data_IF_814470152066
#
_entry.id   IF_814470152066
#
_cell.length_a   1.000
_cell.length_b   1.000
_cell.length_c   1.000
_cell.angle_alpha   90.00
_cell.angle_beta   90.00
_cell.angle_gamma   90.00
#
_symmetry.space_group_name_H-M   'P 1'
#
loop_
_entity.id
_entity.type
_entity.pdbx_description
1 polymer ?
#
# COMPACT_ATOMS: atom_id res chain seq x y z
N UNK A 1 30.39 53.19 27.53
CA UNK A 1 30.98 52.61 26.47
C UNK A 1 29.63 51.86 25.91
N UNK A 2 28.57 51.97 25.36
CA UNK A 2 27.07 51.13 25.05
C UNK A 2 27.09 51.59 23.39
N UNK A 3 27.54 50.09 22.75
CA UNK A 3 27.45 49.76 21.62
C UNK A 3 25.75 49.73 21.33
N UNK A 4 25.07 50.62 20.38
CA UNK A 4 24.24 50.49 19.42
C UNK A 4 24.37 49.10 18.74
N UNK A 5 23.34 48.18 18.61
CA UNK A 5 23.45 46.74 18.09
C UNK A 5 23.14 47.72 16.38
N UNK A 6 23.71 47.26 15.60
CA UNK A 6 23.72 47.26 14.48
C UNK A 6 23.38 45.86 13.56
N UNK A 7 22.51 45.25 13.14
CA UNK A 7 21.98 44.07 12.54
C UNK A 7 22.05 44.60 10.32
N UNK A 8 22.62 43.57 9.85
CA UNK A 8 22.27 44.10 8.42
C UNK A 8 21.40 42.81 8.45
N UNK A 9 20.87 43.22 7.08
CA UNK A 9 19.25 42.69 6.30
C UNK A 9 19.72 41.40 6.56
N UNK A 10 20.38 40.52 6.18
CA UNK A 10 20.24 38.82 6.61
C UNK A 10 20.38 38.50 8.14
N UNK A 11 20.72 39.26 8.96
CA UNK A 11 20.98 39.04 9.89
C UNK A 11 19.76 39.19 10.66
N UNK A 12 18.45 40.43 10.21
CA UNK A 12 17.68 40.95 10.74
C UNK A 12 16.77 39.92 10.00
N UNK A 13 16.50 39.32 9.06
CA UNK A 13 16.14 38.22 8.46
C UNK A 13 16.00 36.66 9.34
N UNK A 14 17.16 36.78 9.54
CA UNK A 14 17.54 35.28 10.74
C UNK A 14 16.92 35.41 11.38
N UNK A 15 16.66 36.39 12.46
CA UNK A 15 16.20 36.74 13.88
C UNK A 15 14.56 37.08 13.54
N UNK A 16 14.06 36.73 12.41
CA UNK A 16 12.13 36.98 11.88
C UNK A 16 12.34 38.44 11.95
N UNK A 17 12.84 39.24 11.36
CA UNK A 17 12.79 40.74 11.26
C UNK A 17 12.81 40.62 9.16
N UNK A 18 11.70 41.48 9.11
CA UNK A 18 11.70 41.62 6.85
C UNK A 18 11.91 42.96 6.79
N UNK A 19 13.08 43.50 6.37
CA UNK A 19 13.20 45.07 6.42
C UNK A 19 12.49 45.03 5.19
N UNK A 20 11.79 46.27 5.25
CA UNK A 20 10.89 47.22 4.30
C UNK A 20 10.99 48.47 4.23
N UNK A 21 12.15 48.87 3.33
CA UNK A 21 13.00 50.09 3.34
C UNK A 21 12.94 50.81 4.76
N UNK A 22 12.08 51.56 5.39
CA UNK A 22 12.84 52.45 6.01
C UNK A 22 11.77 51.86 7.53
N UNK A 23 11.13 50.65 7.57
CA UNK A 23 10.50 49.66 7.98
C UNK A 23 10.91 48.33 8.16
N UNK A 24 10.20 47.49 9.57
CA UNK A 24 11.39 46.18 9.75
C UNK A 24 9.91 45.55 9.99
N UNK A 25 9.51 44.69 9.66
CA UNK A 25 8.48 43.84 9.87
C UNK A 25 8.89 42.88 10.64
N UNK A 26 8.58 42.89 11.94
CA UNK A 26 8.56 41.91 13.09
C UNK A 26 7.80 40.59 12.61
N UNK A 27 7.73 39.77 12.21
CA UNK A 27 7.02 38.10 11.91
C UNK A 27 6.44 37.38 12.66
N UNK A 28 7.13 37.24 13.95
CA UNK A 28 6.46 36.88 15.10
C UNK A 28 5.92 37.50 16.14
N UNK A 29 6.26 38.90 16.15
CA UNK A 29 5.19 39.39 17.23
C UNK A 29 4.24 40.04 15.89
N UNK A 30 4.22 40.32 14.51
CA UNK A 30 3.53 41.19 13.25
C UNK A 30 2.78 42.42 13.74
N UNK A 31 4.33 43.01 13.88
CA UNK A 31 4.12 44.62 14.35
C UNK A 31 5.28 45.45 13.45
N UNK A 32 5.07 46.62 12.50
CA UNK A 32 5.44 47.16 11.70
C UNK A 32 6.49 48.28 12.50
N UNK A 33 7.93 47.55 12.37
CA UNK A 33 8.70 48.81 13.63
C UNK A 33 9.09 50.33 12.71
N UNK A 34 9.35 51.28 13.17
CA UNK A 34 10.17 52.55 11.95
C UNK A 34 11.36 52.58 12.54
N UNK A 35 12.11 51.76 11.99
CA UNK A 35 13.80 51.71 12.16
C UNK A 35 14.55 52.09 11.05
N UNK A 36 15.22 53.47 10.64
CA UNK A 36 15.55 53.91 9.58
C UNK A 36 16.80 53.33 9.55
N UNK A 37 17.06 52.49 8.00
CA UNK A 37 18.06 52.19 7.23
C UNK A 37 19.03 53.18 7.26
N UNK A 38 20.34 52.89 7.76
CA UNK A 38 21.62 53.80 8.10
C UNK A 38 22.19 53.91 6.51
N UNK A 39 21.97 54.95 5.83
CA UNK A 39 22.24 55.28 4.38
C UNK A 39 23.79 55.47 3.66
N UNK A 40 24.78 55.27 5.14
CA UNK A 40 25.87 54.96 4.77
C UNK A 40 26.50 53.68 4.81
N UNK A 41 25.84 52.35 5.59
CA UNK A 41 26.16 51.74 5.99
C UNK A 41 25.32 50.16 5.85
N UNK A 42 24.14 50.70 5.20
CA UNK A 42 22.62 49.91 4.79
C UNK A 42 22.33 48.73 6.44
N UNK A 43 23.17 49.07 7.43
CA UNK A 43 22.51 48.58 8.49
C UNK A 43 21.24 49.15 9.26
N UNK A 44 20.74 47.82 10.01
CA UNK A 44 19.79 48.74 11.02
C UNK A 44 20.34 48.74 12.32
N UNK A 45 20.17 50.14 12.55
CA UNK A 45 20.47 50.15 14.68
C UNK A 45 19.43 50.29 15.43
N UNK A 46 19.80 49.18 16.44
CA UNK A 46 18.57 49.20 17.25
C UNK A 46 19.21 49.61 18.50
N UNK A 47 18.51 51.09 18.85
CA UNK A 47 18.69 51.72 20.42
C UNK A 47 18.27 50.61 21.44
N UNK A 48 19.78 50.29 22.23
CA UNK A 48 19.13 49.81 23.41
C UNK A 48 18.13 50.80 24.25
N UNK A 49 17.43 50.61 24.37
CA UNK A 49 16.23 50.75 25.35
C UNK A 49 16.11 50.74 26.72
N UNK A 50 17.42 51.34 27.11
CA UNK A 50 17.70 51.52 28.65
C UNK A 50 16.81 52.60 29.24
N UNK A 51 15.04 52.21 29.80
CA UNK A 51 13.97 53.20 30.22
C UNK A 51 15.12 53.88 31.25
N UNK A 52 15.69 55.37 30.65
CA UNK A 52 16.10 55.75 32.15
C UNK A 52 14.77 56.44 32.86
N UNK A 53 14.28 55.13 34.26
CA UNK A 53 13.12 55.97 35.00
C UNK A 53 13.73 57.39 35.46
N UNK A 54 13.68 58.40 34.97
CA UNK A 54 13.43 59.71 35.15
C UNK A 54 12.05 60.03 36.35
N UNK A 55 12.43 59.52 37.55
CA UNK A 55 11.38 60.22 38.38
C UNK A 55 11.31 61.56 38.32
N UNK A 56 10.16 62.01 37.15
CA UNK A 56 9.97 63.36 37.25
C UNK A 56 9.60 64.04 38.79
N UNK A 57 9.74 64.10 39.42
CA UNK A 57 9.04 65.23 40.38
C UNK A 57 8.91 66.55 39.56
N UNK A 58 7.19 66.29 39.89
CA UNK A 58 6.01 66.84 39.36
C UNK A 58 6.58 68.84 39.78
N UNK A 59 6.69 69.65 38.46
CA UNK A 59 6.84 70.84 38.46
C UNK A 59 5.39 71.33 38.65
N UNK A 60 4.71 71.50 39.53
CA UNK A 60 3.56 72.97 39.36
C UNK A 60 3.81 74.21 38.26
N UNK A 61 3.54 74.01 37.24
CA UNK A 61 3.00 75.48 36.93
C UNK A 61 2.51 74.80 35.57
N UNK A 62 1.16 75.51 35.30
CA UNK A 62 0.39 75.81 34.03
C UNK A 62 0.67 76.16 32.78
N UNK A 63 0.38 75.41 31.61
CA UNK A 63 0.83 76.17 30.33
C UNK A 63 -0.57 75.36 29.19
N UNK A 64 -1.62 75.69 29.15
CA UNK A 64 -2.89 75.69 27.78
C UNK A 64 -2.09 75.61 27.00
N UNK A 65 -2.27 74.14 26.52
CA UNK A 65 -1.69 73.67 25.22
C UNK A 65 -2.62 72.09 25.02
N UNK A 66 -4.11 71.73 24.46
CA UNK A 66 -4.24 70.88 24.28
C UNK A 66 -3.69 69.80 23.52
N UNK A 67 -3.07 68.46 23.71
CA UNK A 67 -2.24 67.18 22.96
C UNK A 67 -3.48 67.35 21.85
N UNK A 68 -3.12 68.01 20.65
CA UNK A 68 -3.88 66.73 19.50
C UNK A 68 -4.35 65.57 19.93
N UNK A 69 -5.48 64.95 19.57
CA UNK A 69 -6.39 63.91 19.63
C UNK A 69 -5.39 62.84 18.30
N UNK A 70 -4.23 62.20 18.42
CA UNK A 70 -3.70 61.67 17.78
C UNK A 70 -3.77 59.97 17.92
N UNK A 71 -5.09 59.84 19.03
CA UNK A 71 -5.91 59.00 19.05
C UNK A 71 -7.24 58.34 17.77
N UNK A 72 -7.75 59.29 17.33
CA UNK A 72 -8.78 59.38 16.77
C UNK A 72 -8.59 58.22 15.29
N UNK A 73 -7.40 58.46 14.14
CA UNK A 73 -6.91 57.86 13.27
C UNK A 73 -6.72 56.39 13.55
N UNK A 74 -6.22 55.98 14.32
CA UNK A 74 -6.05 54.57 14.94
C UNK A 74 -7.35 54.06 15.06
N UNK A 75 -8.58 54.49 15.83
CA UNK A 75 -9.72 53.84 16.31
C UNK A 75 -10.95 53.40 14.50
N UNK A 76 -10.55 54.16 13.71
CA UNK A 76 -11.10 53.84 12.54
C UNK A 76 -10.28 52.87 11.74
N UNK A 77 -8.51 53.11 11.74
CA UNK A 77 -8.13 51.80 11.07
C UNK A 77 -8.36 50.42 11.66
N UNK A 78 -8.30 50.13 13.37
CA UNK A 78 -8.78 49.09 13.69
C UNK A 78 -10.22 48.96 13.53
N UNK A 79 -11.10 49.51 13.60
CA UNK A 79 -12.65 49.16 13.31
C UNK A 79 -12.36 48.52 11.82
N UNK A 80 -12.27 49.24 11.03
CA UNK A 80 -11.75 48.66 9.61
C UNK A 80 -11.50 47.20 9.56
N UNK A 81 -10.14 47.35 10.37
CA UNK A 81 -9.63 45.47 10.53
C UNK A 81 -10.56 44.69 10.97
N UNK A 82 -11.58 45.40 11.85
CA UNK A 82 -12.38 44.20 12.58
C UNK A 82 -13.51 43.79 11.80
N UNK A 83 -14.09 44.79 10.82
CA UNK A 83 -15.27 44.64 9.98
C UNK A 83 -14.66 43.50 8.86
N UNK A 84 -13.53 43.84 8.03
CA UNK A 84 -12.70 42.97 7.47
C UNK A 84 -12.56 41.75 7.89
N UNK A 85 -11.93 41.66 9.52
CA UNK A 85 -11.66 40.06 9.93
C UNK A 85 -12.70 39.38 10.39
N UNK A 86 -13.68 40.20 10.18
CA UNK A 86 -15.80 40.08 10.68
C UNK A 86 -16.30 39.31 9.36
N UNK A 87 -15.97 39.83 8.37
CA UNK A 87 -16.65 39.62 6.75
C UNK A 87 -15.75 37.95 6.68
N UNK A 88 -14.37 38.16 6.59
CA UNK A 88 -13.53 36.94 6.54
C UNK A 88 -13.71 36.06 7.43
N UNK A 89 -14.33 35.85 8.68
CA UNK A 89 -15.04 34.67 9.22
C UNK A 89 -16.25 34.34 8.97
N UNK A 90 -17.09 35.10 8.50
CA UNK A 90 -18.70 34.76 7.69
C UNK A 90 -18.29 34.35 6.58
N UNK A 91 -17.50 35.09 5.30
CA UNK A 91 -17.06 34.50 4.27
C UNK A 91 -16.90 32.93 4.52
N UNK A 92 -15.72 32.94 5.33
CA UNK A 92 -14.95 31.68 5.71
C UNK A 92 -15.98 29.90 6.35
N UNK A 93 -16.96 30.35 6.92
CA UNK A 93 -17.86 29.79 7.98
C UNK A 93 -19.15 29.65 6.18
N UNK A 94 -19.65 30.40 5.71
CA UNK A 94 -20.25 30.33 4.28
C UNK A 94 -19.80 29.38 3.51
N UNK A 95 -18.46 29.71 2.88
CA UNK A 95 -17.98 28.92 2.29
C UNK A 95 -17.90 27.33 3.03
N UNK A 96 -17.02 27.00 4.02
CA UNK A 96 -17.12 25.75 4.42
C UNK A 96 -18.15 25.26 4.31
N UNK A 97 -19.34 25.81 5.35
CA UNK A 97 -20.65 25.27 4.49
C UNK A 97 -21.29 24.73 3.52
N UNK A 98 -21.01 25.70 2.55
CA UNK A 98 -21.21 25.44 1.13
C UNK A 98 -20.19 24.16 0.73
N UNK A 99 -19.30 24.00 0.76
CA UNK A 99 -18.56 22.84 0.79
C UNK A 99 -19.01 21.35 1.05
N UNK A 100 -19.61 21.54 2.28
CA UNK A 100 -20.12 20.13 3.32
C UNK A 100 -21.66 19.91 2.51
N UNK A 101 -22.12 21.00 2.18
CA UNK A 101 -23.50 21.09 1.64
C UNK A 101 -23.18 20.25 0.03
N UNK A 102 -22.13 20.49 -0.79
CA UNK A 102 -21.98 19.77 -2.27
C UNK A 102 -20.84 18.67 -2.10
N UNK A 103 -20.10 18.46 -1.06
CA UNK A 103 -19.62 17.25 -0.91
C UNK A 103 -20.53 15.95 -0.30
N UNK A 104 -21.68 16.35 0.34
CA UNK A 104 -22.50 15.65 1.00
C UNK A 104 -22.55 14.28 0.59
N UNK A 105 -23.20 14.49 -0.67
CA UNK A 105 -23.30 13.15 -1.67
C UNK A 105 -22.22 12.24 -2.11
N UNK A 106 -21.11 13.30 -2.36
CA UNK A 106 -19.97 11.99 -2.91
C UNK A 106 -19.23 11.49 -1.43
N UNK A 107 -18.91 12.34 0.06
CA UNK A 107 -18.49 11.75 1.26
C UNK A 107 -19.48 10.83 1.91
N UNK A 108 -20.66 10.58 0.92
CA UNK A 108 -21.96 9.74 1.42
C UNK A 108 -20.80 7.95 1.97
N UNK A 109 -19.90 7.93 1.54
CA UNK A 109 -18.95 6.60 1.71
C UNK A 109 -17.70 6.58 1.21
N UNK A 110 -17.24 5.56 1.77
CA UNK A 110 -15.77 5.52 1.42
C UNK A 110 -14.91 5.43 0.43
N UNK A 111 -15.76 4.99 -0.91
CA UNK A 111 -15.27 4.76 -2.06
C UNK A 111 -15.42 6.33 -2.66
N UNK A 112 -15.92 7.60 -1.92
CA UNK A 112 -16.04 8.48 -2.77
C UNK A 112 -16.91 8.47 -4.12
N UNK A 113 -17.94 7.70 -4.37
CA UNK A 113 -18.97 7.21 -4.88
C UNK A 113 -20.18 7.77 -5.12
N UNK A 114 -20.78 8.98 -5.87
CA UNK A 114 -21.89 9.51 -5.37
C UNK A 114 -22.75 8.01 -5.90
N UNK A 115 -23.85 8.24 -4.80
CA UNK A 115 -25.12 6.99 -5.23
C UNK A 115 -24.85 5.49 -4.72
N UNK A 116 -23.55 5.22 -4.16
CA UNK A 116 -23.01 3.93 -4.55
C UNK A 116 -23.55 3.35 -3.19
N UNK A 117 -24.43 1.96 -4.20
CA UNK A 117 -25.25 1.25 -3.08
C UNK A 117 -25.06 -0.16 -2.77
N UNK A 118 -24.74 -0.45 -1.54
CA UNK A 118 -24.53 -2.01 -1.50
C UNK A 118 -25.43 -3.42 -2.12
N UNK A 119 -26.55 -2.76 -2.15
CA UNK A 119 -27.47 -3.27 -2.93
C UNK A 119 -27.07 -3.29 -4.41
N UNK A 120 -27.31 -3.14 -4.89
CA UNK A 120 -27.21 -2.06 -6.46
C UNK A 120 -25.90 -1.92 -7.07
N UNK A 121 -25.22 -1.26 -6.77
CA UNK A 121 -24.17 -0.51 -7.76
C UNK A 121 -23.04 -1.93 -6.68
N UNK A 122 -22.46 -2.06 -5.92
CA UNK A 122 -21.69 -3.36 -5.47
C UNK A 122 -22.08 -4.87 -5.83
N UNK A 123 -23.12 -4.90 -6.14
CA UNK A 123 -23.77 -6.45 -6.46
C UNK A 123 -23.71 -6.15 -8.24
N UNK A 124 -23.87 -4.95 -8.82
CA UNK A 124 -23.52 -5.04 -10.13
C UNK A 124 -22.13 -4.67 -10.79
N UNK A 125 -21.16 -4.83 -9.82
CA UNK A 125 -19.82 -4.88 -9.68
C UNK A 125 -19.44 -6.15 -9.52
N UNK A 126 -19.68 -6.63 -8.75
CA UNK A 126 -19.53 -8.19 -8.51
C UNK A 126 -20.11 -9.17 -9.44
N UNK A 127 -21.38 -9.27 -10.05
CA UNK A 127 -21.69 -9.63 -11.11
C UNK A 127 -21.38 -9.28 -12.49
N UNK A 128 -20.86 -8.98 -12.76
CA UNK A 128 -19.96 -8.19 -13.96
C UNK A 128 -18.79 -8.51 -14.09
N UNK A 129 -17.50 -8.24 -12.66
CA UNK A 129 -16.77 -9.13 -12.68
C UNK A 129 -16.49 -10.54 -12.60
N UNK A 130 -17.55 -10.89 -12.07
CA UNK A 130 -17.75 -12.62 -12.06
C UNK A 130 -18.16 -13.30 -13.55
N UNK A 131 -18.51 -12.48 -14.37
CA UNK A 131 -19.20 -12.99 -15.24
C UNK A 131 -18.36 -12.95 -16.52
N UNK A 132 -17.70 -11.46 -16.49
CA UNK A 132 -16.62 -11.36 -17.30
C UNK A 132 -14.60 -12.33 -16.64
N UNK A 133 -14.86 -12.22 -15.86
CA UNK A 133 -13.57 -13.48 -15.71
C UNK A 133 -14.21 -15.12 -15.87
N UNK A 134 -14.83 -15.10 -16.02
CA UNK A 134 -15.70 -16.61 -16.22
C UNK A 134 -15.44 -16.76 -17.81
N UNK A 135 -15.28 -15.57 -18.34
CA UNK A 135 -15.55 -15.98 -20.13
C UNK A 135 -14.61 -15.40 -20.68
N UNK A 136 -14.38 -13.63 -20.36
CA UNK A 136 -13.12 -13.26 -21.04
C UNK A 136 -11.69 -13.64 -20.43
N UNK A 137 -10.60 -13.76 -21.22
CA UNK A 137 -8.94 -13.81 -21.34
C UNK A 137 -8.54 -12.81 -21.06
N UNK A 138 -9.28 -11.33 -21.52
CA UNK A 138 -8.52 -10.28 -21.44
C UNK A 138 -9.93 -9.13 -22.22
N UNK A 139 -10.27 -7.98 -21.29
CA UNK A 139 -10.53 -7.12 -21.46
C UNK A 139 -10.06 -6.21 -22.49
N UNK A 140 -10.59 -4.74 -22.74
CA UNK A 140 -10.03 -3.87 -22.68
C UNK A 140 -10.44 -2.50 -21.93
N UNK A 141 -9.98 -1.15 -22.11
CA UNK A 141 -10.48 -0.32 -20.87
C UNK A 141 -12.05 -0.32 -21.31
N UNK A 142 -12.67 -1.10 -20.23
CA UNK A 142 -14.19 -0.80 -20.37
C UNK A 142 -14.55 0.44 -19.52
N UNK A 143 -15.53 0.88 -20.00
CA UNK A 143 -16.44 1.69 -19.51
C UNK A 143 -17.83 1.24 -18.60
N UNK A 144 -17.84 1.29 -17.58
CA UNK A 144 -18.69 0.56 -17.06
C UNK A 144 -20.08 1.67 -16.81
N UNK A 145 -20.10 2.53 -17.51
CA UNK A 145 -21.53 3.60 -17.84
C UNK A 145 -21.75 3.36 -18.99
N UNK A 146 -21.25 2.16 -20.22
CA UNK A 146 -21.80 2.07 -21.61
C UNK A 146 -22.99 1.06 -21.36
N UNK A 147 -24.07 1.12 -22.12
CA UNK A 147 -25.44 0.71 -22.25
C UNK A 147 -25.32 -0.91 -22.67
N UNK A 148 -24.29 -1.00 -23.05
CA UNK A 148 -23.68 -2.66 -23.54
C UNK A 148 -23.72 -3.67 -22.41
N UNK A 149 -22.94 -2.87 -20.99
CA UNK A 149 -22.64 -3.54 -20.04
C UNK A 149 -23.82 -3.31 -18.82
N UNK A 150 -25.02 -2.30 -19.31
CA UNK A 150 -26.04 -2.74 -18.90
C UNK A 150 -26.79 -4.29 -18.49
N UNK A 151 -26.85 -4.43 -17.18
CA UNK A 151 -27.52 -5.71 -16.31
C UNK A 151 -28.62 -4.79 -16.01
N UNK A 152 -30.17 -5.69 -16.49
CA UNK A 152 -30.92 -5.64 -15.54
C UNK A 152 -31.37 -6.69 -14.13
N UNK A 153 -30.49 -6.17 -13.55
CA UNK A 153 -30.48 -6.62 -12.09
C UNK A 153 -31.66 -6.98 -11.13
N UNK A 154 -32.56 -7.96 -11.26
CA UNK A 154 -33.38 -8.50 -11.09
C UNK A 154 -32.74 -7.95 -9.26
N UNK A 155 -33.25 -7.35 -8.96
CA UNK A 155 -32.88 -7.22 -7.34
C UNK A 155 -33.63 -8.52 -6.23
N UNK A 156 -32.61 -9.58 -6.23
CA UNK A 156 -32.45 -10.58 -5.59
C UNK A 156 -32.59 -9.99 -4.52
N UNK A 157 -33.50 -10.52 -3.39
CA UNK A 157 -33.89 -10.19 -1.62
C UNK A 157 -32.38 -10.97 -1.51
N UNK A 158 -31.86 -12.46 -2.18
CA UNK A 158 -30.68 -12.70 -1.59
C UNK A 158 -29.07 -12.35 -2.75
N UNK A 159 -28.51 -11.75 -1.41
CA UNK A 159 -26.96 -11.38 -2.01
C UNK A 159 -26.09 -12.32 -2.03
N UNK A 160 -26.39 -13.33 -3.10
CA UNK A 160 -25.86 -14.68 -3.57
C UNK A 160 -25.81 -14.67 -5.20
N UNK A 161 -24.32 -14.17 -5.10
CA UNK A 161 -23.29 -14.79 -6.35
C UNK A 161 -23.59 -15.94 -7.21
N UNK A 162 -23.91 -16.50 -8.44
CA UNK A 162 -23.73 -17.44 -8.47
C UNK A 162 -22.16 -17.84 -9.51
N UNK A 163 -21.75 -18.45 -8.57
CA UNK A 163 -20.29 -18.71 -9.79
C UNK A 163 -20.17 -20.59 -10.35
N UNK A 164 -19.30 -20.37 -11.47
CA UNK A 164 -19.52 -21.96 -11.64
C UNK A 164 -18.48 -22.64 -11.01
N UNK A 165 -18.72 -24.15 -10.34
CA UNK A 165 -17.43 -24.88 -9.56
C UNK A 165 -16.73 -25.27 -10.28
N UNK A 166 -16.29 -24.93 -11.93
CA UNK A 166 -15.29 -24.75 -12.54
C UNK A 166 -14.46 -23.79 -13.00
N UNK A 167 -15.04 -22.71 -12.53
CA UNK A 167 -14.12 -21.68 -12.20
C UNK A 167 -12.70 -21.67 -11.61
N UNK A 168 -12.44 -22.41 -10.76
CA UNK A 168 -11.09 -22.20 -9.79
C UNK A 168 -10.31 -23.45 -10.54
N UNK A 169 -10.34 -24.19 -10.92
CA UNK A 169 -9.87 -25.22 -12.01
C UNK A 169 -9.54 -24.51 -13.15
N UNK A 170 -10.21 -23.97 -14.02
CA UNK A 170 -10.01 -23.24 -15.29
C UNK A 170 -8.55 -22.54 -14.86
N UNK A 171 -8.76 -21.29 -13.99
CA UNK A 171 -8.06 -20.17 -13.42
C UNK A 171 -6.49 -21.25 -13.10
N UNK A 172 -6.68 -22.43 -11.78
CA UNK A 172 -5.64 -22.97 -11.92
C UNK A 172 -4.62 -23.55 -13.02
N UNK A 173 -5.50 -24.04 -14.65
CA UNK A 173 -4.92 -25.23 -15.13
C UNK A 173 -4.47 -23.49 -16.16
N UNK A 174 -5.30 -22.30 -16.21
CA UNK A 174 -4.65 -21.04 -16.95
C UNK A 174 -3.44 -20.93 -16.22
N UNK A 175 -3.12 -20.59 -15.27
CA UNK A 175 -1.88 -20.20 -14.47
C UNK A 175 -1.12 -21.45 -14.28
N UNK A 176 -0.73 -22.80 -15.07
CA UNK A 176 -0.21 -23.55 -14.38
C UNK A 176 0.96 -23.66 -15.46
N UNK A 177 1.74 -22.75 -15.57
CA UNK A 177 2.95 -22.45 -16.40
C UNK A 177 3.62 -22.65 -14.95
N UNK A 178 5.02 -23.57 -15.71
CA UNK A 178 6.10 -23.87 -14.36
C UNK A 178 6.53 -22.66 -13.69
N UNK A 179 6.92 -22.22 -14.34
CA UNK A 179 7.38 -20.58 -13.23
C UNK A 179 6.19 -20.30 -12.27
N UNK A 180 5.17 -20.11 -12.47
CA UNK A 180 3.42 -20.13 -11.88
C UNK A 180 3.91 -21.16 -10.49
N UNK A 181 4.19 -22.33 -10.66
CA UNK A 181 3.84 -23.72 -9.96
C UNK A 181 5.04 -23.63 -8.83
N UNK A 182 6.55 -23.61 -9.24
CA UNK A 182 7.27 -23.10 -8.66
C UNK A 182 7.29 -21.95 -7.64
N UNK A 183 6.70 -21.21 -8.07
CA UNK A 183 6.40 -19.67 -7.53
C UNK A 183 4.97 -20.45 -5.88
N UNK A 184 4.27 -20.64 -6.52
CA UNK A 184 3.31 -21.03 -6.11
C UNK A 184 3.76 -22.43 -4.82
N UNK A 185 4.55 -23.35 -5.27
CA UNK A 185 5.36 -24.19 -4.13
C UNK A 185 5.71 -23.68 -3.04
N UNK A 186 6.89 -22.50 -3.58
CA UNK A 186 7.58 -22.00 -2.62
C UNK A 186 6.52 -20.71 -1.46
N UNK A 187 5.56 -20.33 -1.79
CA UNK A 187 5.06 -19.51 -1.15
C UNK A 187 3.69 -20.54 -0.49
N UNK A 188 3.58 -21.41 -0.46
CA UNK A 188 2.57 -22.09 -0.14
C UNK A 188 3.34 -22.84 1.48
N UNK A 189 2.51 -22.42 2.38
CA UNK A 189 2.56 -23.21 3.78
C UNK A 189 3.01 -24.40 3.57
N UNK A 190 4.52 -24.77 4.20
CA UNK A 190 4.95 -26.22 4.31
C UNK A 190 4.47 -27.04 4.75
N UNK A 191 2.98 -26.94 5.73
CA UNK A 191 1.59 -27.85 6.38
C UNK A 191 0.98 -28.27 5.46
N UNK A 192 0.67 -26.90 4.14
CA UNK A 192 0.01 -27.58 3.40
C UNK A 192 0.11 -28.28 2.21
N UNK A 193 1.24 -28.50 1.97
CA UNK A 193 1.54 -28.89 0.71
C UNK A 193 1.20 -30.67 0.47
N UNK A 194 1.04 -31.54 1.97
CA UNK A 194 0.27 -32.69 1.26
C UNK A 194 -0.68 -32.69 1.25
N UNK A 195 -1.66 -31.73 1.02
CA UNK A 195 -3.17 -31.52 0.12
C UNK A 195 -2.60 -31.03 -1.09
N UNK A 196 -1.98 -31.22 -1.80
CA UNK A 196 -1.43 -30.80 -3.37
C UNK A 196 -1.60 -32.53 -3.47
N UNK A 197 -3.11 -32.70 -4.37
CA UNK A 197 -3.42 -34.10 -5.13
C UNK A 197 -2.37 -34.92 -6.03
N UNK A 198 -1.46 -35.24 -5.66
CA UNK A 198 -0.73 -36.11 -6.52
C UNK A 198 0.06 -37.16 -5.99
N UNK A 199 -0.42 -38.38 -6.98
CA UNK A 199 0.21 -39.63 -6.55
C UNK A 199 1.81 -39.56 -6.72
N UNK A 200 2.70 -39.22 -5.86
CA UNK A 200 4.22 -39.51 -6.32
C UNK A 200 4.55 -40.61 -6.88
N UNK A 201 5.24 -40.55 -8.02
CA UNK A 201 6.29 -42.11 -8.43
C UNK A 201 7.32 -42.00 -8.24
N UNK A 202 8.30 -41.17 -8.08
CA UNK A 202 9.47 -41.46 -7.95
C UNK A 202 9.87 -40.34 -6.92
N UNK A 203 11.27 -40.48 -6.56
CA UNK A 203 11.73 -39.83 -5.23
C UNK A 203 12.22 -38.45 -5.96
N UNK A 204 12.81 -38.93 -6.95
CA UNK A 204 13.76 -37.93 -7.78
C UNK A 204 13.73 -38.23 -9.18
N UNK A 205 14.46 -37.15 -9.91
CA UNK A 205 14.42 -36.65 -11.04
C UNK A 205 15.26 -37.63 -12.22
N UNK A 206 16.12 -38.39 -11.45
CA UNK A 206 16.61 -39.67 -12.09
C UNK A 206 16.28 -41.09 -11.79
N UNK A 207 14.87 -40.75 -11.61
CA UNK A 207 13.94 -41.92 -10.90
C UNK A 207 14.99 -43.30 -10.10
N UNK A 208 15.96 -43.12 -9.30
CA UNK A 208 16.36 -44.24 -8.50
C UNK A 208 15.74 -44.81 -7.79
N UNK A 209 14.67 -44.28 -7.10
CA UNK A 209 13.60 -44.66 -6.40
C UNK A 209 12.15 -44.96 -6.81
N UNK A 210 11.67 -45.86 -6.50
CA UNK A 210 10.46 -45.84 -7.40
C UNK A 210 9.24 -45.63 -5.74
N UNK A 211 8.69 -44.98 -5.86
CA UNK A 211 7.28 -45.08 -4.55
C UNK A 211 5.61 -45.39 -5.40
N UNK A 212 5.50 -45.77 -6.57
CA UNK A 212 3.97 -45.87 -7.13
C UNK A 212 3.81 -47.34 -6.10
N UNK A 213 2.40 -47.19 -5.57
CA UNK A 213 1.88 -48.17 -4.85
C UNK A 213 1.95 -49.29 -5.20
N UNK A 214 1.91 -49.80 -6.85
CA UNK A 214 1.62 -50.91 -7.58
C UNK A 214 2.39 -50.82 -8.92
N UNK A 215 3.23 -52.14 -9.61
CA UNK A 215 3.87 -52.18 -10.61
C UNK A 215 2.83 -51.47 -12.05
N UNK A 216 1.31 -51.87 -11.85
CA UNK A 216 0.38 -51.49 -12.52
C UNK A 216 0.44 -49.41 -12.78
N UNK A 217 0.26 -48.79 -11.32
CA UNK A 217 0.71 -47.14 -11.39
C UNK A 217 2.08 -47.12 -11.77
N UNK A 218 3.28 -48.11 -11.56
CA UNK A 218 4.26 -48.00 -11.91
C UNK A 218 4.95 -46.95 -13.77
N UNK A 219 4.14 -48.46 -14.37
CA UNK A 219 3.78 -48.65 -15.56
C UNK A 219 2.94 -47.84 -15.97
N UNK A 220 1.82 -47.06 -15.74
CA UNK A 220 1.31 -45.90 -15.91
C UNK A 220 2.40 -44.40 -15.82
N UNK A 221 2.87 -44.38 -14.47
CA UNK A 221 3.96 -43.19 -14.44
C UNK A 221 5.34 -42.72 -14.97
N UNK A 222 5.44 -44.55 -15.68
CA UNK A 222 6.53 -44.12 -16.99
C UNK A 222 6.20 -43.90 -18.28
N UNK A 223 5.04 -43.15 -18.40
CA UNK A 223 4.32 -42.42 -19.07
C UNK A 223 4.01 -41.28 -19.39
N UNK A 224 4.67 -40.61 -17.92
CA UNK A 224 3.71 -39.43 -17.53
C UNK A 224 5.46 -38.57 -17.04
N UNK A 225 6.05 -39.16 -17.40
CA UNK A 225 7.79 -38.39 -16.79
C UNK A 225 7.83 -37.06 -17.40
N UNK A 226 6.99 -36.45 -17.96
CA UNK A 226 7.21 -35.04 -18.41
C UNK A 226 6.30 -34.19 -17.17
N UNK A 227 5.80 -35.18 -16.33
CA UNK A 227 4.58 -34.20 -15.26
C UNK A 227 5.65 -34.15 -14.00
N UNK A 228 6.32 -33.22 -13.93
CA UNK A 228 6.93 -32.90 -12.57
C UNK A 228 5.78 -33.28 -11.31
N UNK A 229 4.76 -33.42 -10.89
CA UNK A 229 3.96 -33.79 -10.19
C UNK A 229 3.44 -35.33 -9.62
N UNK A 230 4.32 -35.87 -10.56
CA UNK A 230 4.86 -37.19 -9.93
C UNK A 230 6.11 -37.54 -9.32
N UNK A 231 7.30 -36.34 -9.42
CA UNK A 231 8.73 -36.65 -8.53
C UNK A 231 8.11 -35.66 -7.41
N UNK A 232 8.49 -36.26 -6.36
CA UNK A 232 8.47 -35.94 -5.20
C UNK A 232 9.95 -34.59 -4.71
N UNK A 233 10.78 -34.72 -5.75
CA UNK A 233 11.66 -34.02 -5.35
C UNK A 233 10.90 -32.58 -6.24
N UNK A 234 10.24 -32.48 -7.03
CA UNK A 234 9.51 -30.96 -7.20
C UNK A 234 8.97 -30.42 -6.16
N UNK A 235 8.25 -31.14 -5.14
CA UNK A 235 7.94 -30.57 -4.12
C UNK A 235 8.80 -30.01 -2.93
N UNK A 236 9.61 -31.07 -2.79
CA UNK A 236 10.63 -30.85 -1.47
C UNK A 236 12.18 -29.74 -2.05
N UNK A 237 12.16 -29.34 -3.01
CA UNK A 237 13.36 -28.27 -3.92
C UNK A 237 12.61 -26.82 -3.04
N UNK A 238 11.20 -27.27 -3.20
CA UNK A 238 10.33 -25.80 -3.51
C UNK A 238 9.54 -25.09 -2.06
N UNK A 239 9.48 -26.20 -1.71
CA UNK A 239 8.95 -26.35 -0.46
C UNK A 239 9.84 -25.39 1.16
N UNK A 240 9.05 -24.55 1.88
CA UNK A 240 9.58 -24.22 3.39
C UNK A 240 9.93 -25.68 3.79
N UNK A 241 10.58 -26.03 4.07
CA UNK A 241 11.44 -27.28 5.17
C UNK A 241 10.90 -27.46 6.41
N UNK A 242 11.56 -26.03 7.13
CA UNK A 242 10.74 -26.06 8.78
C UNK A 242 9.68 -25.75 8.29
N UNK A 243 8.80 -25.37 7.74
CA UNK A 243 7.07 -25.53 8.28
C UNK A 243 6.86 -27.03 7.86
N UNK A 244 7.21 -27.66 6.93
CA UNK A 244 7.12 -29.23 6.41
C UNK A 244 7.29 -29.98 7.32
N UNK A 245 8.88 -29.71 7.94
CA UNK A 245 9.11 -30.77 8.39
C UNK A 245 8.68 -30.63 10.21
N UNK A 246 8.24 -29.52 10.26
CA UNK A 246 6.86 -29.12 11.72
C UNK A 246 6.22 -30.11 12.04
N UNK A 247 5.51 -30.55 11.03
CA UNK A 247 3.78 -31.31 11.01
C UNK A 247 4.65 -32.69 10.22
N UNK A 248 5.09 -32.75 9.48
CA UNK A 248 5.08 -33.47 8.05
C UNK A 248 6.20 -34.85 8.43
N UNK A 249 7.37 -34.12 9.23
CA UNK A 249 8.74 -34.75 9.64
C UNK A 249 8.96 -36.05 9.85
N UNK A 250 8.33 -36.48 10.90
CA UNK A 250 8.28 -37.82 11.12
C UNK A 250 7.96 -38.60 10.32
N UNK A 251 6.91 -38.76 9.83
CA UNK A 251 6.02 -39.58 8.85
C UNK A 251 7.21 -39.52 7.60
N UNK A 252 7.61 -38.65 7.09
CA UNK A 252 8.30 -38.78 6.05
C UNK A 252 9.32 -39.36 6.12
N UNK A 253 10.39 -38.73 7.10
CA UNK A 253 11.28 -39.64 8.19
C UNK A 253 10.95 -41.11 8.15
N UNK A 254 10.08 -41.87 8.69
CA UNK A 254 9.74 -42.91 8.92
C UNK A 254 9.21 -43.90 7.31
N UNK A 255 8.96 -42.87 6.26
CA UNK A 255 7.99 -43.94 5.25
C UNK A 255 9.50 -43.66 3.94
N UNK A 256 10.14 -42.43 4.26
CA UNK A 256 11.17 -42.62 3.11
C UNK A 256 12.47 -41.90 2.97
N UNK A 257 12.95 -41.34 3.81
CA UNK A 257 13.77 -40.72 4.53
C UNK A 257 15.06 -41.37 4.83
N UNK A 258 14.60 -41.75 6.04
CA UNK A 258 15.28 -43.10 6.68
C UNK A 258 15.89 -44.13 5.71
N UNK A 259 15.21 -44.54 5.13
CA UNK A 259 15.59 -45.33 4.22
C UNK A 259 16.68 -44.55 2.73
N UNK A 260 16.58 -43.70 2.63
CA UNK A 260 17.75 -43.36 1.53
C UNK A 260 18.57 -42.37 2.12
N UNK A 261 18.48 -42.13 3.86
CA UNK A 261 20.04 -42.00 4.54
C UNK A 261 21.01 -43.15 4.70
N UNK A 262 20.80 -44.45 4.13
CA UNK A 262 21.56 -45.29 4.38
C UNK A 262 22.26 -45.35 3.31
N UNK A 263 21.69 -45.13 2.43
CA UNK A 263 22.90 -44.82 1.07
C UNK A 263 23.73 -43.79 0.90
N UNK A 264 24.43 -43.92 0.41
CA UNK A 264 25.60 -42.62 0.16
C UNK A 264 24.70 -41.77 -1.20
N UNK A 265 23.94 -42.23 -2.05
CA UNK A 265 23.08 -41.51 -3.29
C UNK A 265 22.33 -40.61 -2.75
N UNK A 266 21.54 -41.16 -1.66
CA UNK A 266 19.91 -40.57 -0.89
C UNK A 266 21.06 -39.44 -0.44
N UNK A 267 21.68 -39.43 0.67
CA UNK A 267 22.73 -38.44 1.26
C UNK A 267 22.93 -37.41 0.79
N UNK A 268 23.39 -37.97 -0.98
CA UNK A 268 24.01 -36.73 -1.78
C UNK A 268 22.82 -35.75 -2.11
N UNK A 269 21.98 -36.88 -2.39
CA UNK A 269 20.76 -36.50 -2.63
C UNK A 269 20.06 -35.70 -2.18
N UNK A 270 19.72 -36.07 -0.62
CA UNK A 270 18.96 -34.80 0.54
C UNK A 270 19.41 -33.64 0.29
N UNK A 271 21.33 -33.63 0.38
CA UNK A 271 22.06 -32.48 0.36
C UNK A 271 21.92 -31.65 -0.71
N UNK A 272 21.64 -32.02 -2.15
CA UNK A 272 20.70 -31.07 -3.24
C UNK A 272 19.81 -30.53 -3.44
N UNK A 273 18.94 -30.75 -2.21
CA UNK A 273 17.53 -30.16 -2.09
C UNK A 273 17.76 -29.24 -1.29
N UNK A 274 19.05 -28.27 -0.59
CA UNK A 274 19.11 -27.46 0.24
C UNK A 274 20.33 -26.89 -0.28
N UNK A 275 20.72 -25.52 -0.38
CA UNK A 275 19.92 -24.20 -0.21
C UNK A 275 19.03 -23.97 -1.45
N UNK A 276 17.66 -23.86 -1.49
CA UNK A 276 17.02 -23.44 -2.89
C UNK A 276 17.67 -22.83 -3.77
N UNK A 277 18.06 -23.13 -4.78
CA UNK A 277 18.48 -21.96 -6.38
C UNK A 277 17.31 -20.65 -6.62
N UNK A 278 17.87 -20.07 -7.36
CA UNK A 278 16.80 -19.38 -7.79
C UNK A 278 15.26 -19.87 -8.78
N UNK A 279 14.39 -18.83 -8.85
CA UNK A 279 13.07 -19.76 -9.18
C UNK A 279 13.10 -19.78 -10.29
N UNK A 280 14.23 -18.86 -11.78
CA UNK A 280 14.20 -18.80 -12.33
C UNK A 280 15.30 -20.24 -13.06
N UNK A 281 16.48 -20.61 -12.24
CA UNK A 281 17.16 -21.50 -12.61
C UNK A 281 16.23 -22.91 -12.03
N UNK A 282 15.35 -23.24 -10.99
CA UNK A 282 14.74 -24.39 -11.03
C UNK A 282 14.21 -24.72 -11.68
N UNK A 283 13.44 -23.58 -12.52
CA UNK A 283 12.65 -23.72 -13.36
C UNK A 283 13.10 -24.55 -14.79
N UNK A 284 14.67 -24.54 -15.31
CA UNK A 284 15.54 -24.82 -16.02
C UNK A 284 16.22 -25.91 -15.50
N UNK A 285 16.30 -26.01 -14.00
CA UNK A 285 16.37 -27.24 -13.70
C UNK A 285 15.52 -28.56 -14.08
N UNK A 286 14.04 -28.42 -13.71
CA UNK A 286 13.38 -29.02 -14.36
C UNK A 286 13.43 -29.49 -15.51
N UNK A 287 13.74 -28.52 -16.20
CA UNK A 287 13.50 -28.68 -17.64
C UNK A 287 14.51 -29.64 -18.40
N UNK A 288 15.58 -29.21 -17.73
CA UNK A 288 17.21 -30.07 -18.01
C UNK A 288 16.64 -31.45 -17.84
N UNK A 289 15.72 -31.63 -16.75
CA UNK A 289 15.45 -33.51 -16.98
C UNK A 289 14.22 -33.57 -17.48
N UNK A 290 13.52 -33.04 -18.38
CA UNK A 290 12.74 -33.18 -19.26
C UNK A 290 11.33 -33.04 -18.40
N UNK A 291 11.20 -32.56 -17.73
CA UNK A 291 9.48 -31.95 -16.99
C UNK A 291 9.49 -30.39 -17.95
N UNK A 292 8.47 -30.67 -18.19
CA UNK A 292 7.63 -29.48 -18.84
C UNK A 292 6.26 -29.27 -18.51
N UNK A 293 5.38 -30.06 -17.64
CA UNK A 293 4.19 -29.77 -17.26
C UNK A 293 4.12 -30.03 -15.56
N UNK A 294 3.38 -29.40 -15.16
CA UNK A 294 2.68 -29.96 -13.82
C UNK A 294 1.31 -30.07 -13.45
N UNK A 295 0.77 -31.47 -13.67
CA UNK A 295 -0.77 -31.61 -13.45
C UNK A 295 -0.99 -32.63 -12.83
N UNK A 296 -2.04 -32.03 -11.46
CA UNK A 296 -2.37 -32.65 -9.89
C UNK A 296 -3.24 -34.03 -10.70
N UNK A 297 -3.56 -34.61 -10.40
CA UNK A 297 -4.42 -36.13 -10.11
C UNK A 297 -6.07 -34.70 -9.99
N UNK A 298 -6.83 -35.67 -10.66
CA UNK A 298 -8.53 -35.09 -10.71
C UNK A 298 -8.95 -35.58 -9.22
N UNK A 299 -9.70 -34.80 -8.77
CA UNK A 299 -10.30 -35.82 -7.30
C UNK A 299 -11.19 -34.94 -6.93
N UNK A 300 -12.27 -35.57 -6.07
CA UNK A 300 -13.58 -34.89 -5.50
C UNK A 300 -13.64 -34.77 -4.23
N UNK A 301 -12.44 -35.06 -3.18
CA UNK A 301 -12.54 -35.25 -1.81
C UNK A 301 -11.80 -33.69 -1.00
N UNK A 302 -11.39 -32.70 -2.35
CA UNK A 302 -11.59 -30.97 -1.86
C UNK A 302 -11.50 -30.40 -2.92
N UNK A 303 -12.38 -29.34 -2.44
CA UNK A 303 -12.90 -28.12 -3.50
C UNK A 303 -11.38 -27.40 -3.92
N UNK A 304 -11.05 -26.74 -4.83
CA UNK A 304 -10.25 -25.97 -5.55
C UNK A 304 -10.81 -24.39 -5.59
N UNK A 305 -10.12 -23.74 -4.81
CA UNK A 305 -10.90 -22.00 -4.23
C UNK A 305 -9.86 -21.02 -4.86
N UNK A 306 -10.24 -19.96 -5.78
CA UNK A 306 -9.64 -18.75 -6.25
C UNK A 306 -10.27 -17.94 -5.11
N UNK A 307 -9.53 -16.69 -4.82
CA UNK A 307 -9.75 -15.26 -3.82
C UNK A 307 -9.82 -14.10 -5.09
N UNK A 308 -10.76 -13.54 -5.85
CA UNK A 308 -10.64 -12.48 -6.88
C UNK A 308 -10.59 -11.20 -5.84
N UNK A 309 -9.87 -10.30 -5.77
CA UNK A 309 -10.37 -8.71 -5.27
C UNK A 309 -9.89 -7.70 -6.75
N UNK A 310 -11.00 -6.91 -6.55
CA UNK A 310 -10.76 -5.54 -7.41
C UNK A 310 -10.69 -4.34 -6.19
N UNK A 311 -10.73 -3.32 -6.69
CA UNK A 311 -10.40 -2.01 -6.11
C UNK A 311 -10.68 -0.80 -6.99
N UNK A 312 -12.24 -0.42 -6.04
CA UNK A 312 -12.61 0.65 -6.76
C UNK A 312 -12.08 2.19 -6.45
#
# INVERSE_FOLDING_TARGET
MDEDVQLDAMSCVMSGFIPLGNYLFDMKLWLLLPIPRAAATHLYSFRSTKQDVQLVAAPRNKITGSPAPVVADKWVHQRLLGILGLFYMVLSISGSYKYLLLTQSTLANDFLWEGFNSTVTQLYLFEWFSKYLQVESSTSNVRLDDETFDQWTTASTSNKLLISPLYASVVQNEANTLAHVVAGLRQMDGRDTPWIFTSYCYVDFQRRWELALSDSSQLRCAKEIQNGAVFLETLLRNVNWDDLMSVWGEYLTRSIFAELEMSTDGRNWFASLQPPISQTDEVVYWQSHGISEYTTQWQNYKSVGVIETFLV
#
